data_IF_094116702304
#
_entry.id   IF_094116702304
#
_cell.length_a   1.000
_cell.length_b   1.000
_cell.length_c   1.000
_cell.angle_alpha   90.00
_cell.angle_beta   90.00
_cell.angle_gamma   90.00
#
_symmetry.space_group_name_H-M   'P 1'
#
loop_
_entity.id
_entity.type
_entity.pdbx_description
1 polymer ?
#
# COMPACT_ATOMS: atom_id res chain seq x y z
N UNK A 1 26.26 -30.67 38.60
CA UNK A 1 25.64 -31.04 37.10
C UNK A 1 26.87 -32.34 36.69
N UNK A 2 26.26 -33.31 36.30
CA UNK A 2 27.56 -34.37 35.60
C UNK A 2 28.19 -33.92 34.28
N UNK A 3 29.49 -33.94 33.93
CA UNK A 3 29.78 -32.63 32.45
C UNK A 3 28.90 -32.93 31.35
N UNK A 4 28.90 -34.39 31.09
CA UNK A 4 27.90 -34.69 29.68
C UNK A 4 26.58 -33.67 29.67
N UNK A 5 25.95 -33.31 31.25
CA UNK A 5 24.52 -32.70 31.30
C UNK A 5 25.54 -31.25 30.62
N UNK A 6 26.28 -30.39 31.43
CA UNK A 6 26.78 -29.28 31.06
C UNK A 6 27.07 -28.98 29.44
N UNK A 7 27.59 -29.81 28.65
CA UNK A 7 27.83 -30.22 27.51
C UNK A 7 26.87 -30.01 26.64
N UNK A 8 25.78 -31.30 27.41
CA UNK A 8 24.33 -30.91 26.07
C UNK A 8 23.44 -30.09 26.42
N UNK A 9 23.42 -29.04 27.28
CA UNK A 9 22.70 -27.71 27.72
C UNK A 9 23.55 -26.70 26.57
N UNK A 10 24.75 -26.59 26.71
CA UNK A 10 25.43 -25.70 26.08
C UNK A 10 25.24 -25.99 24.39
N UNK A 11 25.13 -27.21 23.98
CA UNK A 11 24.24 -27.55 22.71
C UNK A 11 23.36 -27.26 21.92
N UNK A 12 22.43 -27.61 22.70
CA UNK A 12 20.98 -27.63 22.80
C UNK A 12 20.78 -25.54 22.84
N UNK A 13 21.15 -24.82 23.85
CA UNK A 13 21.24 -23.42 24.18
C UNK A 13 21.95 -22.53 22.54
N UNK A 14 23.07 -22.82 22.18
CA UNK A 14 23.02 -23.15 20.96
C UNK A 14 22.31 -22.80 19.52
N UNK A 15 21.96 -24.20 19.40
CA UNK A 15 21.37 -24.83 18.41
C UNK A 15 19.80 -23.66 18.65
N UNK A 16 19.56 -24.34 19.48
CA UNK A 16 18.16 -23.27 20.08
C UNK A 16 18.60 -21.71 19.63
N UNK A 17 19.47 -20.68 19.92
CA UNK A 17 19.96 -19.91 19.56
C UNK A 17 19.80 -19.50 18.07
N UNK A 18 20.72 -20.66 17.11
CA UNK A 18 20.88 -20.45 15.79
C UNK A 18 19.26 -20.54 15.13
N UNK A 19 18.30 -21.62 15.56
CA UNK A 19 16.91 -21.57 15.34
C UNK A 19 16.04 -20.02 15.46
N UNK A 20 16.27 -19.61 16.93
CA UNK A 20 15.54 -18.30 16.89
C UNK A 20 16.41 -17.40 15.70
N UNK A 21 17.70 -17.01 16.06
CA UNK A 21 17.89 -15.73 14.77
C UNK A 21 17.22 -16.79 13.24
N UNK A 22 17.34 -17.72 12.68
CA UNK A 22 16.70 -17.73 11.58
C UNK A 22 15.38 -17.52 11.16
N UNK A 23 14.45 -17.88 12.43
CA UNK A 23 12.94 -17.47 12.58
C UNK A 23 12.41 -16.37 12.60
N UNK A 24 13.50 -15.67 13.41
CA UNK A 24 13.44 -14.16 13.22
C UNK A 24 13.76 -13.69 11.97
N UNK A 25 14.98 -14.53 11.31
CA UNK A 25 15.40 -13.62 10.03
C UNK A 25 13.91 -13.94 8.67
N UNK A 26 13.94 -15.21 8.93
CA UNK A 26 12.39 -15.07 8.02
C UNK A 26 11.51 -14.44 7.82
N UNK A 27 11.19 -14.50 9.38
CA UNK A 27 9.86 -13.97 9.84
C UNK A 27 10.25 -11.83 8.93
N UNK A 28 11.31 -11.24 9.29
CA UNK A 28 11.50 -9.66 8.88
C UNK A 28 11.55 -9.99 7.84
N UNK A 29 11.86 -10.85 6.54
CA UNK A 29 11.89 -10.61 5.22
C UNK A 29 10.88 -11.02 4.54
N UNK A 30 10.09 -11.94 5.19
CA UNK A 30 8.43 -11.99 4.84
C UNK A 30 7.85 -10.94 4.98
N UNK A 31 7.84 -10.07 5.96
CA UNK A 31 7.39 -8.74 6.24
C UNK A 31 7.35 -7.90 5.33
N UNK A 32 8.49 -7.58 4.99
CA UNK A 32 9.41 -6.78 4.17
C UNK A 32 8.71 -6.86 2.77
N UNK A 33 8.97 -8.66 2.10
CA UNK A 33 8.24 -8.64 1.20
C UNK A 33 6.78 -8.62 0.90
N UNK A 34 6.02 -8.83 2.19
CA UNK A 34 4.68 -8.05 1.80
C UNK A 34 4.21 -6.78 1.76
N UNK A 35 5.62 -5.93 2.93
CA UNK A 35 5.17 -4.53 2.32
C UNK A 35 5.33 -3.96 0.75
N UNK A 36 6.60 -4.42 0.37
CA UNK A 36 6.96 -3.97 -1.15
C UNK A 36 5.91 -4.77 -1.99
N UNK A 37 5.56 -5.47 -1.86
CA UNK A 37 4.51 -6.26 -2.79
C UNK A 37 3.36 -5.57 -2.54
N UNK A 38 2.48 -4.88 -1.67
CA UNK A 38 1.52 -4.53 -1.66
C UNK A 38 1.27 -3.11 -2.06
N UNK A 39 3.22 -2.11 -1.37
CA UNK A 39 3.18 -1.20 -2.52
C UNK A 39 2.97 -1.01 -4.31
N UNK A 40 3.81 -2.19 -4.70
CA UNK A 40 3.56 -2.35 -6.01
C UNK A 40 1.84 -2.88 -6.71
N UNK A 41 0.72 -2.95 -5.27
CA UNK A 41 -0.28 -3.43 -5.93
C UNK A 41 -0.69 -2.05 -6.09
N UNK A 42 -0.53 -1.15 -5.14
CA UNK A 42 -1.28 -0.46 -4.86
C UNK A 42 -0.66 0.86 -6.11
N UNK A 43 0.81 0.99 -6.43
CA UNK A 43 1.38 1.88 -7.72
C UNK A 43 0.60 1.23 -8.37
N UNK A 44 0.14 0.30 -9.12
CA UNK A 44 0.24 -0.91 -10.44
C UNK A 44 -1.58 -0.02 -10.38
N UNK A 45 -2.16 -0.20 -9.27
CA UNK A 45 -3.68 0.71 -9.22
C UNK A 45 -3.53 2.10 -9.54
N UNK A 46 -2.71 2.98 -8.96
CA UNK A 46 -2.87 4.33 -8.82
C UNK A 46 -2.44 4.87 -10.72
N UNK A 47 -1.66 3.67 -11.51
CA UNK A 47 -1.02 3.98 -13.00
C UNK A 47 -2.53 3.46 -13.83
N UNK A 48 -2.96 2.68 -13.01
CA UNK A 48 -4.37 1.94 -13.85
C UNK A 48 -5.16 3.40 -14.01
N UNK A 49 -5.74 4.11 -12.64
CA UNK A 49 -6.38 5.10 -12.54
C UNK A 49 -6.24 5.82 -13.73
N UNK A 50 -4.48 6.40 -13.26
CA UNK A 50 -4.14 7.22 -13.80
C UNK A 50 -4.11 7.61 -15.31
N UNK A 51 -4.08 6.67 -15.86
CA UNK A 51 -4.28 6.33 -17.43
C UNK A 51 -6.06 6.51 -17.69
N UNK A 52 -6.63 5.93 -17.16
CA UNK A 52 -8.16 5.67 -17.72
C UNK A 52 -8.77 7.37 -17.51
N UNK A 53 -7.99 7.90 -16.73
CA UNK A 53 -8.09 9.11 -15.92
C UNK A 53 -7.78 10.26 -17.06
N UNK A 54 -6.79 9.85 -17.84
CA UNK A 54 -6.27 10.58 -18.69
C UNK A 54 -6.77 9.78 -20.58
N UNK A 55 -7.58 8.80 -20.23
CA UNK A 55 -8.51 8.85 -21.64
C UNK A 55 -9.90 9.89 -21.33
N UNK A 56 -10.84 9.66 -20.24
CA UNK A 56 -12.08 9.97 -19.69
C UNK A 56 -12.08 11.51 -19.49
N UNK A 57 -10.94 11.66 -18.88
CA UNK A 57 -10.67 13.32 -18.54
C UNK A 57 -11.67 13.63 -17.51
N UNK A 58 -11.80 14.60 -16.79
CA UNK A 58 -13.20 15.20 -16.08
C UNK A 58 -14.85 14.98 -16.19
N UNK A 59 -14.89 15.01 -17.64
CA UNK A 59 -16.39 14.84 -18.08
C UNK A 59 -16.76 13.30 -18.16
N UNK A 60 -15.99 12.14 -17.71
CA UNK A 60 -16.93 10.76 -17.55
C UNK A 60 -16.16 10.33 -16.69
N UNK A 61 -16.41 10.71 -15.31
CA UNK A 61 -15.96 10.29 -14.22
C UNK A 61 -16.56 9.38 -13.64
N UNK A 62 -18.28 8.87 -14.31
CA UNK A 62 -18.72 7.95 -14.28
C UNK A 62 -18.80 6.72 -14.59
N UNK A 63 -17.94 6.60 -15.64
CA UNK A 63 -16.90 5.65 -16.30
C UNK A 63 -15.63 4.70 -15.36
N UNK A 64 -15.38 5.95 -14.65
CA UNK A 64 -13.91 5.67 -14.13
C UNK A 64 -14.57 4.75 -12.76
N UNK A 65 -15.68 5.04 -11.86
CA UNK A 65 -16.22 4.82 -11.10
C UNK A 65 -16.61 2.92 -11.43
N UNK A 66 -17.35 2.95 -13.04
CA UNK A 66 -17.22 1.12 -12.73
C UNK A 66 -16.07 0.23 -12.94
N UNK A 67 -15.01 1.10 -13.98
CA UNK A 67 -13.72 0.47 -13.66
C UNK A 67 -13.59 -0.37 -12.07
N UNK A 68 -13.07 1.03 -11.08
CA UNK A 68 -13.14 0.99 -10.08
C UNK A 68 -14.03 0.11 -9.21
N UNK A 69 -14.93 -0.31 -9.79
CA UNK A 69 -16.01 -1.04 -8.57
C UNK A 69 -15.34 -2.16 -9.06
N UNK A 70 -15.79 -2.58 -10.48
CA UNK A 70 -15.02 -3.71 -10.76
C UNK A 70 -13.93 -4.87 -10.86
N UNK A 71 -13.05 -3.96 -9.75
CA UNK A 71 -11.54 -3.90 -9.45
C UNK A 71 -11.88 -4.41 -7.99
N UNK A 72 -11.80 -6.16 -7.41
CA UNK A 72 -11.51 -6.60 -6.30
C UNK A 72 -10.47 -7.03 -5.81
N UNK A 73 -9.13 -6.44 -6.61
CA UNK A 73 -7.55 -7.08 -6.52
C UNK A 73 -7.07 -6.01 -4.83
N UNK A 74 -8.52 -5.10 -4.61
CA UNK A 74 -7.42 -4.65 -3.19
C UNK A 74 -8.32 -4.21 -2.27
N UNK A 75 -8.26 -4.95 -0.80
CA UNK A 75 -9.57 -5.50 0.20
C UNK A 75 -9.67 -3.39 0.68
N UNK A 76 -10.88 -3.58 1.26
CA UNK A 76 -11.24 -1.84 1.10
C UNK A 76 -10.79 -0.79 0.53
N UNK A 77 -10.27 -0.95 -0.40
CA UNK A 77 -9.96 0.43 -1.63
C UNK A 77 -10.59 1.19 -1.78
N UNK A 78 -9.84 2.58 -1.33
CA UNK A 78 -10.31 3.98 -1.28
C UNK A 78 -9.57 4.54 -2.55
N UNK A 79 -10.06 5.06 -3.83
CA UNK A 79 -9.35 6.21 -4.57
C UNK A 79 -9.91 7.73 -4.85
N UNK A 80 -9.27 8.38 -4.55
CA UNK A 80 -9.30 9.89 -4.16
C UNK A 80 -8.26 10.63 -5.63
N UNK A 81 -8.98 11.31 -6.56
CA UNK A 81 -8.27 12.62 -7.50
C UNK A 81 -8.34 13.39 -6.86
N UNK A 82 -7.23 14.53 -6.51
CA UNK A 82 -7.25 15.75 -6.38
C UNK A 82 -6.78 16.51 -7.56
N UNK A 83 -7.18 17.83 -7.84
CA UNK A 83 -6.65 18.89 -8.56
C UNK A 83 -5.43 19.44 -7.69
N UNK A 84 -4.71 20.48 -8.70
CA UNK A 84 -3.67 21.17 -8.45
C UNK A 84 -4.02 22.06 -6.84
N UNK A 85 -5.55 22.62 -7.04
CA UNK A 85 -5.89 23.07 -6.04
C UNK A 85 -5.80 21.85 -4.56
N UNK A 86 -5.63 21.11 -4.60
CA UNK A 86 -6.00 20.30 -3.78
C UNK A 86 -7.40 19.59 -3.59
N UNK A 87 -8.73 19.84 -4.17
CA UNK A 87 -9.64 19.89 -4.01
C UNK A 87 -9.80 18.28 -4.73
N UNK A 88 -10.49 17.24 -4.11
CA UNK A 88 -11.47 16.55 -4.64
C UNK A 88 -12.29 16.00 -5.63
N UNK A 89 -11.41 16.13 -6.88
CA UNK A 89 -12.89 15.95 -7.90
C UNK A 89 -13.35 14.37 -8.29
N UNK A 90 -12.72 13.47 -7.71
CA UNK A 90 -13.18 11.79 -8.05
C UNK A 90 -12.64 11.40 -6.67
N UNK A 91 -14.25 10.42 -6.01
CA UNK A 91 -13.68 10.03 -5.06
C UNK A 91 -14.69 8.56 -4.88
N UNK A 92 -13.67 7.16 -4.85
CA UNK A 92 -14.67 5.93 -4.78
C UNK A 92 -14.15 5.17 -2.95
N UNK A 93 -15.10 4.72 -2.78
CA UNK A 93 -14.68 3.68 -1.86
C UNK A 93 -15.22 2.14 -1.91
N UNK A 94 -14.83 1.05 -1.93
CA UNK A 94 -14.89 0.42 -1.80
C UNK A 94 -15.88 -0.14 -1.12
N UNK A 95 -17.35 -0.94 -0.89
CA UNK A 95 -17.91 -1.59 0.12
C UNK A 95 -17.95 -0.65 1.09
N UNK A 96 -18.17 0.23 0.99
CA UNK A 96 -18.68 1.69 2.25
C UNK A 96 -17.16 1.96 2.82
N UNK A 97 -16.41 1.05 2.56
CA UNK A 97 -14.73 1.36 3.02
C UNK A 97 -14.50 3.22 3.66
N UNK A 98 -13.24 3.56 4.68
CA UNK A 98 -13.43 4.80 5.03
C UNK A 98 -12.60 5.34 3.70
N UNK A 99 -12.78 7.03 3.66
CA UNK A 99 -12.01 7.40 2.63
C UNK A 99 -10.00 7.74 3.14
N UNK A 100 -9.29 7.60 2.33
CA UNK A 100 -7.88 7.64 3.16
C UNK A 100 -7.99 9.39 2.77
N UNK A 101 -7.62 9.95 3.69
CA UNK A 101 -7.49 11.80 4.08
C UNK A 101 -6.27 11.53 4.21
N UNK A 102 -5.85 12.17 2.53
CA UNK A 102 -4.69 12.66 2.22
C UNK A 102 -4.28 13.97 2.60
N UNK A 103 -3.62 14.73 3.87
CA UNK A 103 -3.20 15.48 4.19
C UNK A 103 -2.66 16.82 2.95
N UNK A 104 -2.70 17.98 2.50
CA UNK A 104 -2.18 18.90 1.86
C UNK A 104 -0.52 18.42 2.23
N UNK A 105 0.17 18.18 3.15
CA UNK A 105 1.61 17.90 3.00
C UNK A 105 1.77 16.46 2.72
N UNK A 106 0.75 15.63 2.42
CA UNK A 106 0.93 13.94 1.63
C UNK A 106 0.99 14.27 -0.03
N UNK A 107 -0.03 15.32 -0.22
CA UNK A 107 -0.41 16.03 -1.37
C UNK A 107 0.85 16.55 -2.07
N UNK A 108 1.90 17.37 -1.03
CA UNK A 108 2.57 18.23 -1.50
C UNK A 108 3.95 17.34 -2.03
N UNK A 109 4.12 16.49 -0.69
CA UNK A 109 5.26 15.30 -0.95
C UNK A 109 5.15 14.26 -2.11
N UNK A 110 3.99 13.81 -2.65
CA UNK A 110 3.12 13.18 -3.94
C UNK A 110 4.10 14.05 -5.58
N UNK A 111 3.65 15.74 -5.00
CA UNK A 111 4.12 16.82 -6.02
C UNK A 111 5.73 16.71 -6.52
N UNK A 112 6.27 16.67 -5.11
CA UNK A 112 7.79 17.07 -5.28
C UNK A 112 8.63 15.55 -5.53
N UNK A 113 8.01 14.42 -5.45
CA UNK A 113 8.65 12.75 -5.27
C UNK A 113 8.12 12.27 -6.44
N UNK A 114 6.77 12.31 -6.56
CA UNK A 114 6.06 11.62 -8.00
C UNK A 114 5.68 11.08 -7.18
N UNK A 115 5.93 10.18 -6.41
CA UNK A 115 5.57 9.17 -5.50
C UNK A 115 5.19 9.02 -4.44
N UNK A 116 4.32 9.01 -3.33
CA UNK A 116 4.44 9.05 -2.14
C UNK A 116 3.90 8.32 -1.05
N UNK A 117 4.69 7.20 -0.29
CA UNK A 117 3.86 6.07 0.18
C UNK A 117 3.26 6.60 1.78
N UNK A 118 2.20 6.19 2.46
CA UNK A 118 1.97 6.27 3.17
C UNK A 118 0.67 5.73 4.30
N UNK A 119 0.91 5.35 5.62
CA UNK A 119 -0.04 4.92 5.96
C UNK A 119 -1.33 5.95 7.14
N UNK A 120 -2.31 5.12 7.08
CA UNK A 120 -3.27 5.76 7.51
C UNK A 120 -4.60 4.75 8.04
N UNK A 121 -4.51 5.01 9.57
CA UNK A 121 -4.97 3.77 10.47
C UNK A 121 -4.15 2.10 9.77
N UNK A 122 -4.80 1.76 9.77
CA UNK A 122 -4.79 0.10 9.22
C UNK A 122 -4.61 -0.12 7.39
N UNK A 123 -4.78 1.13 7.00
CA UNK A 123 -4.70 1.07 5.74
C UNK A 123 -3.32 1.58 5.44
N UNK A 124 -2.15 1.01 4.17
CA UNK A 124 -1.49 1.26 3.50
C UNK A 124 -1.85 1.74 2.01
N UNK A 125 -1.25 3.08 1.66
CA UNK A 125 -2.10 4.15 0.56
C UNK A 125 -0.38 4.52 -0.17
N UNK A 126 -0.58 4.98 -0.95
CA UNK A 126 -0.05 5.85 -2.14
C UNK A 126 -0.46 7.19 -2.70
N UNK A 127 0.35 7.96 -2.87
CA UNK A 127 -0.06 9.18 -3.94
C UNK A 127 0.39 9.19 -4.72
N UNK A 128 0.13 9.49 -6.03
CA UNK A 128 0.69 9.79 -7.38
C UNK A 128 0.72 10.72 -7.83
N UNK A 129 1.67 11.48 -8.21
CA UNK A 129 1.48 12.88 -9.12
C UNK A 129 1.36 12.28 -10.53
N UNK A 130 0.69 13.33 -11.37
CA UNK A 130 0.62 12.70 -12.75
C UNK A 130 0.23 14.25 -13.18
N UNK A 131 0.91 14.38 -14.57
CA UNK A 131 0.72 15.76 -14.98
C UNK A 131 0.68 14.93 -16.86
N UNK A 132 -0.37 15.69 -17.29
CA UNK A 132 -0.82 15.10 -19.01
C UNK A 132 -1.32 16.89 -19.70
N UNK A 133 -0.49 17.61 -20.07
CA UNK A 133 -1.13 18.82 -20.87
C UNK A 133 -1.63 19.43 -19.69
N UNK A 134 -2.88 20.14 -19.48
CA UNK A 134 -2.99 20.79 -18.55
C UNK A 134 -3.83 19.94 -17.52
N UNK A 135 -3.67 18.70 -17.59
CA UNK A 135 -3.79 17.82 -16.38
C UNK A 135 -3.17 18.09 -15.20
N UNK A 136 -2.94 18.56 -14.10
CA UNK A 136 -2.13 18.01 -12.88
C UNK A 136 -2.84 18.16 -11.76
N UNK A 137 -2.54 16.42 -11.56
CA UNK A 137 -3.81 15.90 -10.51
C UNK A 137 -2.54 15.26 -9.57
N UNK A 138 -3.23 14.72 -8.49
CA UNK A 138 -2.51 13.89 -7.42
C UNK A 138 -3.70 12.18 -7.37
N UNK A 139 -3.90 11.35 -7.82
CA UNK A 139 -4.14 9.98 -7.44
C UNK A 139 -3.69 9.46 -6.43
N UNK A 140 -4.65 9.40 -4.88
CA UNK A 140 -4.36 8.92 -3.98
C UNK A 140 -5.22 6.98 -3.92
N UNK A 141 -4.48 6.08 -3.83
CA UNK A 141 -5.00 4.77 -3.90
C UNK A 141 -4.46 4.36 -3.09
N UNK A 142 -5.72 3.88 -1.80
CA UNK A 142 -5.07 3.03 -0.39
C UNK A 142 -6.07 1.69 -0.30
N UNK A 143 -5.68 0.80 0.20
CA UNK A 143 -6.78 0.12 0.78
C UNK A 143 -5.69 -0.83 2.24
N UNK A 144 -6.73 -2.30 2.30
CA UNK A 144 -5.89 -2.99 3.31
C UNK A 144 -5.48 -4.29 3.22
N UNK A 145 -4.40 -4.49 3.20
CA UNK A 145 -3.48 -5.86 3.22
C UNK A 145 -4.07 -6.62 3.49
N UNK A 146 -5.51 -7.57 3.79
CA UNK A 146 -5.48 -8.90 4.16
C UNK A 146 -4.88 -9.79 3.92
N UNK A 147 -4.70 -10.01 2.38
CA UNK A 147 -3.95 -11.37 2.06
C UNK A 147 -2.66 -11.17 2.49
N UNK A 148 -1.76 -9.95 2.51
CA UNK A 148 -0.29 -9.95 2.84
C UNK A 148 -0.29 -10.69 4.32
N UNK A 149 -1.33 -10.00 5.41
CA UNK A 149 -1.15 -10.08 6.70
C UNK A 149 -1.68 -11.44 7.04
N UNK A 150 -2.42 -12.52 6.38
CA UNK A 150 -2.69 -13.85 6.32
C UNK A 150 -1.63 -14.61 6.25
N UNK A 151 -0.54 -14.30 5.26
CA UNK A 151 0.14 -14.43 5.00
C UNK A 151 1.79 -15.48 5.97
N UNK A 152 1.53 -14.14 7.15
CA UNK A 152 2.31 -13.90 8.15
C UNK A 152 1.69 -14.51 9.08
N UNK A 153 0.70 -15.14 9.13
CA UNK A 153 0.12 -16.06 10.31
C UNK A 153 0.37 -17.33 10.33
#
# INVERSE_FOLDING_TARGET
>A
MKIKVKITALFTLLVTAILLLLSLSIFYFSKLERRENFKARLTGRANINTQLYSIVGDTNLAALGRFDSASVTIPQKSVTIFNRHNIPIYQFNAGGSDTIRASPEILNEARIQQRFFFNEDEKEAVAYHFVDGQRDVVIVVGGFDEDGWQRLR
#
